data_IF_753521199551
#
_entry.id   IF_753521199551
#
_cell.length_a   1.000
_cell.length_b   1.000
_cell.length_c   1.000
_cell.angle_alpha   90.00
_cell.angle_beta   90.00
_cell.angle_gamma   90.00
#
_symmetry.space_group_name_H-M   'P 1'
#
loop_
_entity.id
_entity.type
_entity.pdbx_description
1 polymer ?
#
# COMPACT_ATOMS: atom_id res chain seq x y z
N UNK A 1 -37.83 0.66 32.29
CA UNK A 1 -38.97 1.68 32.53
C UNK A 1 -38.85 3.21 31.46
N UNK A 2 -38.17 3.48 31.96
CA UNK A 2 -37.95 5.19 31.19
C UNK A 2 -37.72 4.79 29.87
N UNK A 3 -37.20 4.37 28.97
CA UNK A 3 -37.12 3.98 27.56
C UNK A 3 -38.31 3.53 26.64
N UNK A 4 -39.05 2.55 27.71
CA UNK A 4 -40.37 2.05 26.96
C UNK A 4 -41.19 3.27 27.06
N UNK A 5 -41.37 4.00 28.34
CA UNK A 5 -41.85 5.52 27.80
C UNK A 5 -41.81 6.53 27.15
N UNK A 6 -40.22 6.46 26.88
CA UNK A 6 -40.02 7.33 25.66
C UNK A 6 -40.50 6.97 23.92
N UNK A 7 -40.48 5.53 24.04
CA UNK A 7 -40.68 4.69 22.64
C UNK A 7 -42.81 5.54 22.35
N UNK A 8 -43.20 5.39 23.69
CA UNK A 8 -44.77 5.59 23.10
C UNK A 8 -44.86 7.07 23.47
N UNK A 9 -44.52 8.13 23.88
CA UNK A 9 -44.71 9.61 24.00
C UNK A 9 -43.51 10.36 23.19
N UNK A 10 -42.58 9.97 22.78
CA UNK A 10 -41.71 11.09 21.71
C UNK A 10 -40.64 12.29 22.41
N UNK A 11 -39.98 12.57 21.77
CA UNK A 11 -39.04 14.20 22.17
C UNK A 11 -40.01 15.12 22.61
N UNK A 12 -41.10 15.47 22.11
CA UNK A 12 -42.12 16.37 22.31
C UNK A 12 -41.76 16.43 23.69
N UNK A 13 -42.47 15.50 24.30
CA UNK A 13 -42.67 15.31 26.27
C UNK A 13 -41.55 14.61 26.80
N UNK A 14 -40.78 14.11 26.19
CA UNK A 14 -39.42 13.36 26.91
C UNK A 14 -38.16 13.95 26.47
N UNK A 15 -37.48 14.69 27.41
CA UNK A 15 -36.00 15.15 26.85
C UNK A 15 -35.34 14.19 26.51
N UNK A 16 -34.30 14.34 25.44
CA UNK A 16 -32.75 13.53 24.56
C UNK A 16 -32.00 13.75 25.90
N UNK A 17 -31.77 14.34 26.71
CA UNK A 17 -30.86 14.11 27.42
C UNK A 17 -31.40 12.75 28.71
N UNK A 18 -32.99 12.71 29.04
CA UNK A 18 -32.94 11.72 29.84
C UNK A 18 -32.69 9.87 29.18
N UNK A 19 -33.38 10.45 27.78
CA UNK A 19 -32.75 9.01 27.10
C UNK A 19 -31.53 8.94 27.07
N UNK A 20 -30.65 9.92 26.52
CA UNK A 20 -29.38 9.43 26.77
C UNK A 20 -28.80 9.09 28.01
N UNK A 21 -28.76 9.68 29.01
CA UNK A 21 -28.17 9.19 30.35
C UNK A 21 -29.04 7.41 30.94
N UNK A 22 -30.30 6.72 30.31
CA UNK A 22 -30.09 5.58 29.73
C UNK A 22 -29.31 4.88 29.07
N UNK A 23 -29.16 5.43 27.57
CA UNK A 23 -28.73 4.66 26.54
C UNK A 23 -27.14 4.89 26.95
N UNK A 24 -26.43 5.65 27.28
CA UNK A 24 -24.71 5.80 27.13
C UNK A 24 -24.31 4.31 28.55
N UNK A 25 -24.94 4.21 29.57
CA UNK A 25 -24.45 3.14 30.38
C UNK A 25 -24.45 1.79 29.38
N UNK A 26 -25.22 1.12 28.58
CA UNK A 26 -26.10 0.30 27.81
C UNK A 26 -24.81 -0.23 26.80
N UNK A 27 -24.94 1.00 26.26
CA UNK A 27 -23.96 0.59 25.06
C UNK A 27 -22.32 0.20 25.61
N UNK A 28 -22.30 1.62 26.41
CA UNK A 28 -20.56 1.09 27.10
C UNK A 28 -20.48 0.06 27.72
N UNK A 29 -21.41 -0.90 27.93
CA UNK A 29 -21.38 -2.16 28.24
C UNK A 29 -21.46 -3.00 27.84
N UNK A 30 -21.90 -2.85 26.21
CA UNK A 30 -22.73 -3.98 25.07
C UNK A 30 -21.14 -3.86 24.48
N UNK A 31 -20.13 -3.65 24.13
CA UNK A 31 -18.99 -3.32 24.56
C UNK A 31 -17.97 -4.94 25.21
N UNK A 32 -18.13 -5.36 26.09
CA UNK A 32 -17.79 -6.52 27.23
C UNK A 32 -19.14 -7.38 27.77
N UNK A 33 -20.06 -7.20 27.07
CA UNK A 33 -20.72 -8.01 27.87
C UNK A 33 -22.03 -8.46 26.48
N UNK A 34 -22.69 -9.38 26.58
CA UNK A 34 -23.69 -10.20 25.78
C UNK A 34 -24.86 -9.73 26.85
N UNK A 35 -25.91 -8.93 26.05
CA UNK A 35 -27.28 -9.18 27.29
C UNK A 35 -28.16 -10.26 27.39
N UNK A 36 -29.17 -10.13 28.08
CA UNK A 36 -30.06 -11.24 28.01
C UNK A 36 -30.75 -11.55 26.77
N UNK A 37 -31.91 -12.23 26.25
CA UNK A 37 -32.52 -12.03 24.77
C UNK A 37 -33.59 -10.83 24.84
N UNK A 38 -33.37 -9.57 24.80
CA UNK A 38 -34.12 -8.99 24.76
C UNK A 38 -34.54 -8.53 23.03
N UNK A 39 -35.50 -8.32 23.02
CA UNK A 39 -36.03 -7.88 21.69
C UNK A 39 -35.92 -6.41 20.80
N UNK A 40 -34.61 -6.08 20.83
CA UNK A 40 -33.56 -5.12 20.34
C UNK A 40 -34.26 -4.12 19.39
N UNK A 41 -34.39 -4.31 18.44
CA UNK A 41 -35.47 -4.08 17.27
C UNK A 41 -36.86 -2.92 17.86
N UNK A 42 -37.14 -3.34 18.57
CA UNK A 42 -38.50 -3.46 19.35
C UNK A 42 -38.08 -2.16 20.28
N UNK A 43 -37.29 -1.24 20.64
CA UNK A 43 -36.18 -0.75 21.71
C UNK A 43 -35.96 0.21 20.74
N UNK A 44 -34.74 -0.14 19.78
CA UNK A 44 -33.99 0.62 19.22
C UNK A 44 -34.73 1.05 18.10
N UNK A 45 -35.58 0.10 17.04
CA UNK A 45 -36.09 1.25 16.19
C UNK A 45 -36.75 2.16 16.44
N UNK A 46 -37.81 2.74 17.07
CA UNK A 46 -38.95 3.60 17.30
C UNK A 46 -37.62 4.72 18.06
N UNK A 47 -36.61 4.51 18.72
CA UNK A 47 -35.99 5.59 19.12
C UNK A 47 -34.88 6.10 17.71
N UNK A 48 -34.20 5.54 16.69
CA UNK A 48 -33.88 5.61 15.47
C UNK A 48 -34.94 6.64 14.37
N UNK A 49 -36.09 6.10 14.34
CA UNK A 49 -37.05 6.70 13.55
C UNK A 49 -37.94 8.13 14.40
N UNK A 50 -37.86 8.63 15.69
CA UNK A 50 -37.81 9.39 16.47
C UNK A 50 -36.60 10.18 16.89
N UNK A 51 -36.69 11.73 16.00
CA UNK A 51 -36.06 12.67 16.29
C UNK A 51 -35.93 13.15 17.76
N UNK A 52 -35.14 11.99 18.45
CA UNK A 52 -33.99 12.47 19.44
C UNK A 52 -32.83 13.09 19.23
N UNK A 53 -32.05 13.15 18.09
CA UNK A 53 -31.35 13.78 17.96
C UNK A 53 -29.84 12.35 17.42
N UNK A 54 -29.07 13.27 16.86
CA UNK A 54 -28.00 12.67 16.66
C UNK A 54 -26.94 11.19 17.46
N UNK A 55 -27.01 12.11 18.53
CA UNK A 55 -26.11 11.26 19.38
C UNK A 55 -27.15 9.90 20.03
N UNK A 56 -28.36 9.75 20.00
CA UNK A 56 -29.32 8.71 20.42
C UNK A 56 -28.97 7.51 19.28
N UNK A 57 -29.55 8.27 17.85
CA UNK A 57 -28.81 7.43 16.60
C UNK A 57 -27.70 6.71 17.02
N UNK A 58 -26.75 7.60 16.90
CA UNK A 58 -25.57 6.59 17.29
C UNK A 58 -25.33 5.58 17.95
N UNK A 59 -25.67 5.84 19.55
CA UNK A 59 -25.97 4.64 20.55
C UNK A 59 -26.76 3.62 19.89
N UNK A 60 -27.68 3.67 19.48
CA UNK A 60 -28.80 2.85 19.17
C UNK A 60 -28.30 1.98 18.15
N UNK A 61 -27.17 2.41 16.81
CA UNK A 61 -26.00 1.80 16.28
C UNK A 61 -25.30 1.14 17.04
N UNK A 62 -24.55 1.69 18.19
CA UNK A 62 -23.47 1.07 18.79
C UNK A 62 -24.23 -0.22 19.65
N UNK A 63 -25.30 -0.37 19.94
CA UNK A 63 -26.21 -1.05 20.44
C UNK A 63 -26.23 -2.28 19.67
N UNK A 64 -26.43 -1.89 18.23
CA UNK A 64 -27.11 -3.23 17.47
C UNK A 64 -25.87 -3.61 16.70
N UNK A 65 -25.12 -3.23 16.91
CA UNK A 65 -23.39 -3.86 16.44
C UNK A 65 -22.86 -4.73 17.19
N UNK A 66 -23.00 -4.25 18.48
CA UNK A 66 -22.51 -5.06 19.93
C UNK A 66 -23.03 -6.07 20.10
N UNK A 67 -24.51 -6.31 19.76
CA UNK A 67 -25.76 -7.38 20.22
C UNK A 67 -25.54 -8.21 18.92
N UNK A 68 -25.28 -7.88 17.98
CA UNK A 68 -25.58 -8.60 16.64
C UNK A 68 -25.60 -10.20 16.50
N UNK A 69 -24.13 -10.11 17.31
CA UNK A 69 -24.24 -11.60 17.48
C UNK A 69 -24.82 -12.52 18.33
N UNK A 70 -25.32 -12.13 19.41
CA UNK A 70 -26.30 -12.80 20.62
C UNK A 70 -27.53 -12.46 20.45
N UNK A 71 -28.38 -11.59 19.27
CA UNK A 71 -29.64 -11.31 19.10
C UNK A 71 -30.11 -11.03 17.63
N UNK A 72 -30.66 -12.14 16.89
CA UNK A 72 -31.38 -12.01 15.25
C UNK A 72 -32.13 -10.97 15.30
N UNK A 73 -32.49 -10.31 16.46
CA UNK A 73 -33.16 -8.76 16.51
C UNK A 73 -32.24 -7.80 16.01
N UNK A 74 -31.57 -8.03 16.38
CA UNK A 74 -30.46 -6.67 16.41
C UNK A 74 -30.14 -6.62 15.58
N UNK A 75 -29.23 -7.39 15.14
CA UNK A 75 -28.69 -8.06 13.57
C UNK A 75 -29.69 -7.71 12.77
N UNK A 76 -31.01 -8.18 12.53
CA UNK A 76 -32.30 -7.96 11.56
C UNK A 76 -32.56 -6.07 11.85
N UNK A 77 -32.70 -5.96 12.89
CA UNK A 77 -32.55 -4.34 12.80
C UNK A 77 -31.47 -3.80 11.80
N UNK A 78 -30.35 -4.43 12.65
CA UNK A 78 -28.91 -3.69 11.66
C UNK A 78 -28.90 -3.58 9.97
N UNK A 79 -29.78 -4.81 9.95
CA UNK A 79 -29.64 -4.76 8.10
C UNK A 79 -30.95 -4.27 7.64
N UNK A 80 -31.71 -3.70 8.31
CA UNK A 80 -32.50 -3.02 7.50
C UNK A 80 -32.01 -1.19 7.33
N UNK A 81 -31.33 -0.93 8.50
CA UNK A 81 -30.15 0.41 8.64
C UNK A 81 -29.19 0.25 7.55
N UNK A 82 -28.82 -0.95 6.93
CA UNK A 82 -27.90 -0.69 6.01
C UNK A 82 -28.13 -0.38 4.55
N UNK A 83 -29.74 -0.31 4.31
CA UNK A 83 -30.11 -0.23 2.72
C UNK A 83 -30.17 1.00 2.25
N UNK A 84 -30.58 2.06 1.37
CA UNK A 84 -30.92 2.68 1.03
C UNK A 84 -32.24 3.45 1.09
N UNK A 85 -32.95 4.12 1.73
CA UNK A 85 -32.17 5.48 2.02
C UNK A 85 -31.50 5.98 3.28
N UNK A 86 -32.51 4.52 4.05
CA UNK A 86 -31.63 4.66 5.80
C UNK A 86 -30.42 5.11 6.08
N UNK A 87 -29.64 4.63 5.09
CA UNK A 87 -27.85 4.59 5.46
C UNK A 87 -27.77 6.01 4.99
N UNK A 88 -28.28 6.51 4.19
CA UNK A 88 -28.06 7.95 3.94
C UNK A 88 -28.46 9.25 4.87
N UNK A 89 -29.70 8.45 5.42
CA UNK A 89 -29.85 9.57 7.07
C UNK A 89 -28.99 9.32 8.24
N UNK A 90 -28.27 8.38 8.60
CA UNK A 90 -27.10 8.45 8.92
C UNK A 90 -26.33 9.60 9.15
N UNK A 91 -25.69 10.12 10.43
CA UNK A 91 -24.33 11.31 10.73
C UNK A 91 -23.01 10.62 10.09
N UNK A 92 -22.16 11.59 9.95
CA UNK A 92 -20.80 11.12 9.34
C UNK A 92 -20.04 10.21 10.71
N UNK A 93 -20.58 10.48 11.59
CA UNK A 93 -19.98 10.34 13.27
C UNK A 93 -20.32 8.95 13.06
N UNK A 94 -21.78 8.38 13.32
CA UNK A 94 -22.48 7.30 13.05
C UNK A 94 -22.03 5.60 11.87
N UNK A 95 -21.80 6.63 10.84
CA UNK A 95 -21.51 6.01 9.48
C UNK A 95 -20.32 5.48 9.69
N UNK A 96 -19.39 6.47 10.51
CA UNK A 96 -17.67 6.09 10.77
C UNK A 96 -17.75 4.88 11.53
N UNK A 97 -18.41 4.83 12.49
CA UNK A 97 -18.47 3.71 13.92
C UNK A 97 -19.28 2.50 13.04
N UNK A 98 -20.17 2.51 12.09
CA UNK A 98 -20.53 1.28 11.58
C UNK A 98 -19.31 0.62 10.14
N UNK A 99 -18.83 1.18 9.90
CA UNK A 99 -18.11 1.22 8.71
C UNK A 99 -16.28 0.94 9.67
N UNK A 100 -16.17 1.04 10.14
CA UNK A 100 -14.68 0.48 10.94
C UNK A 100 -15.07 -0.43 12.08
N UNK A 101 -16.51 -0.65 12.78
CA UNK A 101 -17.03 -1.57 13.28
C UNK A 101 -17.52 -3.34 12.37
N UNK A 102 -17.41 -3.07 10.95
CA UNK A 102 -17.61 -4.00 10.23
C UNK A 102 -18.03 -5.17 10.65
N UNK A 103 -16.11 -5.97 11.38
CA UNK A 103 -15.40 -7.06 11.38
C UNK A 103 -16.42 -7.79 13.01
N UNK A 104 -17.31 -6.85 13.32
CA UNK A 104 -18.15 -6.99 14.85
C UNK A 104 -19.79 -7.84 14.18
N UNK A 105 -20.22 -7.11 13.30
CA UNK A 105 -21.22 -7.53 12.68
C UNK A 105 -21.76 -8.37 11.49
N UNK A 106 -20.78 -7.87 10.64
CA UNK A 106 -20.99 -8.28 9.40
C UNK A 106 -21.03 -10.00 8.76
N UNK A 107 -20.90 -11.11 9.85
CA UNK A 107 -21.16 -12.61 9.59
C UNK A 107 -22.83 -12.67 10.24
N UNK A 108 -23.44 -11.53 10.95
CA UNK A 108 -24.88 -11.28 11.52
C UNK A 108 -26.16 -10.95 10.38
N UNK A 109 -25.35 -10.10 9.76
CA UNK A 109 -26.66 -9.84 8.74
C UNK A 109 -26.74 -10.55 7.32
N UNK A 110 -27.80 -10.77 6.93
CA UNK A 110 -28.30 -11.40 5.54
C UNK A 110 -27.36 -10.71 4.48
N UNK A 111 -26.48 -12.30 3.44
CA UNK A 111 -25.90 -11.41 2.36
C UNK A 111 -26.32 -10.27 1.39
N UNK A 112 -27.57 -10.68 1.02
CA UNK A 112 -28.27 -9.50 0.02
C UNK A 112 -27.96 -8.07 1.03
N UNK A 113 -28.45 -7.47 1.70
CA UNK A 113 -28.40 -6.93 2.93
C UNK A 113 -26.68 -6.21 2.78
N UNK A 114 -25.76 -6.91 3.31
CA UNK A 114 -24.70 -6.83 3.47
C UNK A 114 -23.84 -6.28 1.62
N UNK A 115 -24.56 -7.04 0.75
CA UNK A 115 -23.96 -7.23 -0.51
C UNK A 115 -24.36 -5.89 -1.22
N UNK A 116 -25.61 -5.21 -0.90
CA UNK A 116 -26.74 -4.05 -1.25
C UNK A 116 -25.67 -3.12 -0.63
N UNK A 117 -25.41 -2.98 0.81
CA UNK A 117 -24.59 -2.32 1.30
C UNK A 117 -23.20 -1.46 0.65
N UNK A 118 -22.36 -2.72 0.32
CA UNK A 118 -21.26 -2.39 -0.25
C UNK A 118 -21.65 -1.58 -1.98
N UNK A 119 -22.42 -2.14 -2.46
CA UNK A 119 -22.16 -1.71 -3.81
C UNK A 119 -22.92 -0.45 -3.98
N UNK A 120 -24.05 0.10 -3.16
CA UNK A 120 -24.76 1.07 -2.88
C UNK A 120 -24.46 2.51 -2.19
N UNK A 121 -24.02 1.97 -1.07
CA UNK A 121 -23.14 2.88 -0.04
C UNK A 121 -21.83 2.43 -0.38
N UNK A 122 -20.91 1.94 0.30
CA UNK A 122 -19.28 1.39 0.32
C UNK A 122 -18.78 2.28 -1.19
N UNK A 123 -18.92 1.79 -2.16
CA UNK A 123 -18.62 2.01 -3.43
C UNK A 123 -18.89 3.23 -3.83
N UNK A 124 -20.53 3.52 -3.75
CA UNK A 124 -20.74 5.00 -3.83
C UNK A 124 -19.88 6.21 -3.55
N UNK A 125 -19.50 5.77 -2.71
CA UNK A 125 -18.51 6.58 -1.89
C UNK A 125 -16.69 6.74 -2.60
N UNK A 126 -16.46 5.64 -3.07
CA UNK A 126 -15.43 6.23 -3.99
C UNK A 126 -15.95 6.67 -5.46
N UNK A 127 -17.08 6.13 -5.86
CA UNK A 127 -17.45 7.13 -7.33
C UNK A 127 -17.68 8.51 -7.14
N UNK A 128 -17.97 9.02 -6.44
CA UNK A 128 -18.45 10.47 -5.74
C UNK A 128 -17.39 11.59 -5.54
N UNK A 129 -16.19 10.87 -5.91
CA UNK A 129 -14.82 10.93 -5.60
C UNK A 129 -14.42 12.08 -6.85
N UNK A 130 -15.33 12.51 -7.68
CA UNK A 130 -15.36 13.50 -8.86
C UNK A 130 -15.83 14.65 -8.04
N UNK A 131 -16.56 15.02 -7.22
CA UNK A 131 -17.44 16.12 -6.83
C UNK A 131 -16.96 16.99 -5.47
N UNK A 132 -17.21 16.08 -4.17
CA UNK A 132 -16.98 16.31 -3.02
C UNK A 132 -16.34 14.87 -2.06
N UNK A 133 -15.35 15.54 -1.45
CA UNK A 133 -14.28 14.97 -0.68
C UNK A 133 -14.74 14.49 0.53
N UNK A 134 -14.87 13.31 0.99
CA UNK A 134 -14.90 12.73 2.14
C UNK A 134 -13.92 11.41 2.33
N UNK A 135 -12.75 12.09 2.60
CA UNK A 135 -11.66 11.34 3.02
C UNK A 135 -11.66 10.31 4.37
N UNK A 136 -12.76 10.76 5.66
CA UNK A 136 -13.18 9.95 6.39
C UNK A 136 -13.57 8.83 6.48
N UNK A 137 -14.94 9.17 5.64
CA UNK A 137 -15.36 7.63 5.34
C UNK A 137 -14.59 6.76 4.60
N UNK A 138 -14.01 7.49 3.47
CA UNK A 138 -13.12 6.30 2.47
C UNK A 138 -12.30 5.57 3.32
N UNK A 139 -11.56 6.34 4.21
CA UNK A 139 -10.41 5.19 4.81
C UNK A 139 -11.12 4.75 6.04
N UNK A 140 -12.44 4.96 6.57
CA UNK A 140 -13.09 4.20 7.81
C UNK A 140 -13.70 2.85 7.00
N UNK A 141 -14.11 2.82 5.31
CA UNK A 141 -14.22 1.39 4.77
C UNK A 141 -13.34 1.15 4.71
N UNK A 142 -12.18 1.54 4.04
CA UNK A 142 -10.97 0.46 4.15
C UNK A 142 -10.42 -0.30 5.45
N UNK A 143 -10.50 0.70 6.45
CA UNK A 143 -10.40 -0.04 7.80
C UNK A 143 -11.21 -0.88 8.81
N UNK A 144 -12.32 -0.38 8.10
CA UNK A 144 -13.19 -1.63 8.36
C UNK A 144 -13.00 -3.27 7.44
N UNK A 145 -12.96 -3.17 6.26
CA UNK A 145 -12.59 -3.98 5.63
C UNK A 145 -11.12 -4.97 6.10
N UNK A 146 -9.94 -4.00 6.15
CA UNK A 146 -8.67 -4.52 6.95
C UNK A 146 -8.99 -5.37 8.38
N UNK A 147 -10.16 -4.98 8.98
CA UNK A 147 -10.32 -5.55 10.01
C UNK A 147 -10.93 -6.70 10.21
N UNK A 148 -11.79 -6.34 9.37
CA UNK A 148 -12.61 -8.13 9.27
C UNK A 148 -12.23 -9.31 7.98
N UNK A 149 -11.14 -8.81 7.04
CA UNK A 149 -10.47 -9.89 6.45
C UNK A 149 -9.24 -10.75 8.08
N UNK A 150 -8.95 -9.52 8.87
CA UNK A 150 -7.83 -10.50 10.03
C UNK A 150 -9.09 -11.43 10.68
N UNK A 151 -10.29 -11.52 10.47
CA UNK A 151 -11.21 -12.36 11.52
C UNK A 151 -10.72 -13.95 11.06
N UNK A 152 -10.31 -14.99 11.83
CA UNK A 152 -10.43 -16.28 11.98
C UNK A 152 -11.34 -16.75 11.35
N UNK A 153 -11.33 -17.62 10.15
CA UNK A 153 -12.20 -18.26 9.31
C UNK A 153 -13.65 -18.06 8.88
N UNK A 154 -13.73 -16.49 8.28
CA UNK A 154 -14.64 -15.57 7.67
C UNK A 154 -15.76 -17.33 6.70
N UNK A 155 -16.84 -16.99 7.20
CA UNK A 155 -17.95 -17.89 5.95
C UNK A 155 -17.43 -17.91 4.62
N UNK A 156 -17.33 -18.16 3.46
CA UNK A 156 -17.07 -18.19 1.78
C UNK A 156 -17.60 -16.90 1.58
N UNK A 157 -19.18 -16.89 1.88
CA UNK A 157 -19.80 -15.75 1.47
C UNK A 157 -19.24 -14.46 1.98
N UNK A 158 -18.82 -14.76 3.23
CA UNK A 158 -18.38 -13.09 3.78
C UNK A 158 -16.93 -12.63 3.35
N UNK A 159 -16.10 -14.02 3.01
CA UNK A 159 -15.10 -13.97 2.67
C UNK A 159 -14.94 -12.94 1.13
N UNK A 160 -16.05 -13.98 0.29
CA UNK A 160 -15.93 -13.44 -1.32
C UNK A 160 -16.26 -12.00 -1.16
N UNK A 161 -17.63 -11.57 -0.43
CA UNK A 161 -17.72 -9.93 0.02
C UNK A 161 -16.56 -9.05 0.24
N UNK A 162 -15.82 -9.65 1.38
CA UNK A 162 -14.55 -8.89 1.35
C UNK A 162 -13.53 -8.48 0.24
N UNK A 163 -13.03 -9.57 -0.31
CA UNK A 163 -12.27 -9.67 -1.64
C UNK A 163 -12.51 -8.55 -2.51
N UNK A 164 -14.41 -9.15 -3.08
CA UNK A 164 -14.80 -8.96 -4.30
C UNK A 164 -15.07 -6.79 -3.84
N UNK A 165 -15.60 -6.58 -2.45
CA UNK A 165 -15.58 -4.55 -2.54
C UNK A 165 -14.46 -3.74 -2.57
N UNK A 166 -13.33 -4.51 -1.69
CA UNK A 166 -11.64 -4.66 -1.79
C UNK A 166 -11.04 -4.15 -3.15
N UNK A 167 -11.61 -5.05 -4.16
CA UNK A 167 -11.30 -5.03 -5.08
C UNK A 167 -11.57 -4.06 -6.26
N UNK A 168 -12.89 -4.07 -5.84
CA UNK A 168 -13.84 -2.47 -6.97
C UNK A 168 -13.54 -1.24 -6.03
N UNK A 169 -12.71 -1.49 -4.83
CA UNK A 169 -12.53 0.01 -4.13
C UNK A 169 -10.92 0.24 -4.51
N UNK A 170 -10.24 -0.73 -5.14
CA UNK A 170 -9.22 -0.68 -5.40
C UNK A 170 -8.97 0.00 -7.11
N UNK A 171 -9.94 -0.68 -7.97
CA UNK A 171 -10.18 -0.42 -9.28
C UNK A 171 -10.51 0.94 -9.55
N UNK A 172 -11.69 1.79 -8.26
CA UNK A 172 -11.95 3.04 -8.45
C UNK A 172 -10.60 3.73 -7.74
N UNK A 173 -9.67 3.54 -7.42
CA UNK A 173 -8.28 4.66 -7.08
C UNK A 173 -7.90 4.77 -7.71
N UNK A 174 -7.36 6.49 -8.00
CA UNK A 174 -6.86 6.87 -9.08
C UNK A 174 -5.47 6.47 -9.60
N UNK A 175 -5.08 6.51 -10.36
CA UNK A 175 -3.13 5.70 -10.67
C UNK A 175 -2.95 6.73 -10.43
N UNK A 176 -2.78 8.13 -10.04
CA UNK A 176 -1.78 8.93 -10.07
C UNK A 176 -2.25 9.53 -8.36
N UNK A 177 -1.23 9.07 -7.23
CA UNK A 177 -0.99 8.70 -5.82
C UNK A 177 -1.08 10.30 -5.56
N UNK A 178 -2.03 11.04 -4.64
CA UNK A 178 -1.78 12.20 -4.37
C UNK A 178 -1.27 12.07 -2.55
N UNK A 179 -0.19 12.88 -2.46
CA UNK A 179 0.42 12.42 -0.87
C UNK A 179 -0.60 12.58 0.09
N UNK A 180 -1.79 13.29 0.26
CA UNK A 180 -2.74 12.92 1.14
C UNK A 180 -3.57 12.18 1.14
N UNK A 181 -3.31 11.07 0.26
CA UNK A 181 -4.30 9.99 0.29
C UNK A 181 -3.15 8.83 0.17
N UNK A 182 -1.85 8.87 0.59
CA UNK A 182 -1.36 7.56 0.34
C UNK A 182 -1.79 6.35 1.40
N UNK A 183 -2.12 6.88 3.28
CA UNK A 183 -2.64 5.82 4.02
C UNK A 183 -3.88 5.31 3.20
N UNK A 184 -4.24 5.96 2.23
CA UNK A 184 -5.72 4.68 1.55
C UNK A 184 -5.24 3.48 0.83
N UNK A 185 -4.11 4.07 0.53
CA UNK A 185 -3.47 2.87 -0.42
C UNK A 185 -2.51 1.95 0.20
N UNK A 186 -1.90 2.31 1.41
CA UNK A 186 -1.12 1.46 2.10
C UNK A 186 -2.66 0.54 2.80
N UNK A 187 -3.74 1.26 3.57
CA UNK A 187 -4.95 0.45 4.33
C UNK A 187 -5.00 -0.73 2.89
N UNK A 188 -5.55 -0.32 1.63
CA UNK A 188 -6.03 -1.05 0.80
C UNK A 188 -5.24 -2.22 0.66
N UNK A 189 -3.85 -2.30 0.45
CA UNK A 189 -3.11 -2.75 0.15
C UNK A 189 -3.01 -3.53 1.65
N UNK A 190 -3.09 -3.70 2.36
CA UNK A 190 -3.19 -4.19 3.43
C UNK A 190 -3.95 -5.21 3.83
N UNK A 191 -5.63 -4.76 2.93
CA UNK A 191 -6.43 -5.58 2.79
C UNK A 191 -6.14 -6.89 1.55
N UNK A 192 -5.70 -6.63 0.65
CA UNK A 192 -4.95 -7.18 -0.26
C UNK A 192 -4.06 -8.23 0.02
N UNK A 193 -3.20 -7.85 0.83
CA UNK A 193 -2.53 -8.67 1.80
C UNK A 193 -3.01 -10.22 2.51
N UNK A 194 -3.77 -9.70 2.64
CA UNK A 194 -4.43 -11.00 3.50
C UNK A 194 -5.27 -12.04 2.64
N UNK A 195 -5.59 -11.62 1.18
CA UNK A 195 -5.34 -12.97 -0.22
C UNK A 195 -4.95 -13.49 -0.71
N UNK A 196 -5.13 -14.46 -1.34
CA UNK A 196 -4.37 -15.80 -2.08
C UNK A 196 -3.93 -15.16 -3.03
N UNK A 197 -2.16 -16.20 -3.30
CA UNK A 197 -1.54 -15.21 -4.13
C UNK A 197 -1.77 -15.31 -5.65
N UNK A 198 -3.00 -16.15 -6.12
CA UNK A 198 -3.74 -15.70 -7.30
C UNK A 198 -4.54 -14.49 -7.11
N UNK A 199 -5.19 -14.14 -6.13
CA UNK A 199 -5.68 -12.71 -6.05
C UNK A 199 -5.59 -11.81 -6.32
N UNK A 200 -3.97 -11.58 -5.26
CA UNK A 200 -3.20 -10.30 -5.70
C UNK A 200 -2.33 -9.96 -6.41
N UNK A 201 -2.19 -11.66 -7.64
CA UNK A 201 -1.68 -11.46 -9.26
C UNK A 201 -2.56 -10.93 -10.05
N UNK A 202 -3.46 -11.01 -9.70
CA UNK A 202 -4.79 -10.82 -10.64
C UNK A 202 -4.87 -9.16 -10.51
N UNK A 203 -5.12 -8.95 -8.98
CA UNK A 203 -5.69 -7.63 -8.80
C UNK A 203 -4.77 -6.65 -9.01
N UNK A 204 -3.24 -6.68 -8.74
CA UNK A 204 -1.76 -5.99 -8.56
C UNK A 204 -1.39 -6.25 -9.91
N UNK A 205 -2.00 -6.81 -11.20
CA UNK A 205 -1.64 -6.59 -12.71
C UNK A 205 -1.23 -5.01 -12.94
N UNK A 206 0.38 -5.30 -13.59
CA UNK A 206 1.05 -3.59 -13.76
C UNK A 206 0.37 -3.73 -15.41
N UNK A 207 0.06 -2.43 -16.24
CA UNK A 207 -0.55 -2.31 -17.19
C UNK A 207 -0.02 -0.66 -17.12
N UNK A 208 0.10 -0.11 -18.30
CA UNK A 208 0.66 0.91 -18.83
C UNK A 208 -0.30 1.93 -18.06
N UNK A 209 -1.75 1.68 -17.98
CA UNK A 209 -2.91 2.37 -18.19
C UNK A 209 -2.97 2.62 -15.83
N UNK A 210 -2.43 1.67 -15.52
CA UNK A 210 -2.42 1.67 -14.05
C UNK A 210 -0.87 1.46 -13.08
N UNK A 211 -0.15 1.88 -14.08
CA UNK A 211 1.37 1.42 -13.27
C UNK A 211 1.91 2.24 -12.16
N UNK A 212 1.05 3.65 -11.41
CA UNK A 212 1.33 3.87 -10.84
C UNK A 212 1.01 3.24 -9.40
N UNK A 213 0.02 3.20 -9.23
CA UNK A 213 -0.99 2.74 -8.22
C UNK A 213 -0.46 0.78 -8.54
N UNK A 214 -0.30 0.32 -9.42
CA UNK A 214 0.18 -1.05 -9.19
C UNK A 214 1.32 -1.04 -9.02
N UNK A 215 2.13 -0.05 -9.19
CA UNK A 215 3.95 -0.49 -8.78
C UNK A 215 3.72 0.11 -7.32
N UNK A 216 2.71 0.86 -6.80
CA UNK A 216 3.10 1.29 -5.67
C UNK A 216 2.58 0.29 -4.45
N UNK A 217 1.66 -0.53 -4.66
CA UNK A 217 0.42 -1.61 -3.89
C UNK A 217 1.56 -2.80 -4.09
N UNK A 218 2.82 -3.33 -5.59
CA UNK A 218 3.55 -3.92 -5.20
C UNK A 218 4.45 -4.14 -4.37
N UNK A 219 5.10 -2.96 -4.81
CA UNK A 219 6.45 -2.74 -4.10
C UNK A 219 5.79 -2.64 -2.15
N UNK A 220 4.66 -1.99 -2.35
CA UNK A 220 4.25 -1.72 -0.70
C UNK A 220 4.39 -3.25 -0.31
N UNK A 221 3.53 -4.59 -0.83
CA UNK A 221 3.81 -6.10 -0.63
C UNK A 221 5.11 -6.66 -0.22
N UNK A 222 6.27 -6.28 -1.09
CA UNK A 222 7.30 -6.55 -1.69
C UNK A 222 8.21 -6.33 0.24
N UNK A 223 8.18 -5.28 -0.24
CA UNK A 223 8.58 -4.19 0.98
C UNK A 223 8.22 -5.03 2.34
N UNK A 224 6.96 -5.60 2.65
CA UNK A 224 6.79 -6.02 3.80
C UNK A 224 6.84 -7.77 3.68
N UNK A 225 7.94 -8.24 2.63
CA UNK A 225 8.05 -9.55 2.74
C UNK A 225 6.73 -10.40 2.30
N UNK A 226 5.56 -10.35 1.97
CA UNK A 226 4.24 -10.48 1.62
C UNK A 226 4.33 -10.93 0.46
N UNK A 227 5.13 -10.41 -0.91
CA UNK A 227 5.40 -10.78 -2.15
C UNK A 227 7.29 -10.89 -2.23
N UNK A 228 7.63 -12.22 -3.17
CA UNK A 228 9.34 -11.96 -3.49
C UNK A 228 9.89 -11.32 -4.30
N UNK A 229 10.69 -10.60 -4.16
CA UNK A 229 11.78 -9.64 -4.90
C UNK A 229 11.49 -9.94 -6.55
N UNK A 230 11.26 -11.51 -6.64
CA UNK A 230 11.19 -11.85 -8.16
C UNK A 230 9.95 -11.20 -8.69
N UNK A 231 8.80 -10.68 -8.48
CA UNK A 231 8.04 -9.91 -9.14
C UNK A 231 8.41 -8.71 -9.76
N UNK A 232 9.75 -7.96 -9.06
CA UNK A 232 10.14 -6.56 -9.66
C UNK A 232 10.85 -7.28 -11.16
N UNK A 233 10.73 -7.76 -11.92
CA UNK A 233 11.38 -8.37 -13.20
C UNK A 233 10.51 -8.10 -14.19
N UNK A 234 9.37 -8.62 -13.89
CA UNK A 234 8.00 -7.67 -14.66
C UNK A 234 7.78 -6.55 -15.00
N UNK A 235 7.62 -5.65 -13.31
CA UNK A 235 7.50 -4.44 -13.10
C UNK A 235 8.21 -3.31 -13.88
N UNK A 236 10.05 -3.69 -13.71
CA UNK A 236 10.71 -2.77 -14.02
C UNK A 236 10.69 -2.75 -15.69
N UNK A 237 9.97 -4.59 -15.88
CA UNK A 237 10.41 -4.51 -17.39
C UNK A 237 8.92 -3.60 -18.29
N UNK A 238 7.86 -3.77 -17.63
CA UNK A 238 6.73 -2.42 -17.95
C UNK A 238 7.02 -1.14 -17.89
N UNK A 239 8.09 -0.91 -16.80
CA UNK A 239 7.82 0.68 -16.26
C UNK A 239 9.34 0.49 -16.88
N UNK A 240 9.93 -0.13 -17.69
CA UNK A 240 11.20 0.39 -19.04
C UNK A 240 11.01 1.31 -20.29
N UNK A 241 9.21 1.21 -20.43
CA UNK A 241 8.89 1.36 -22.13
C UNK A 241 7.65 2.17 -20.99
N UNK A 242 7.11 2.96 -20.03
CA UNK A 242 6.89 3.91 -19.68
C UNK A 242 7.34 5.12 -19.63
N UNK A 243 6.61 6.61 -19.85
CA UNK A 243 6.82 7.83 -19.53
C UNK A 243 7.27 7.99 -18.13
N UNK A 244 6.66 7.60 -17.07
CA UNK A 244 7.23 7.90 -15.45
C UNK A 244 7.43 7.33 -14.96
N UNK A 245 9.46 6.94 -15.63
CA UNK A 245 10.28 5.88 -15.11
C UNK A 245 10.80 6.79 -13.38
N UNK A 246 11.12 8.14 -13.77
CA UNK A 246 11.23 8.71 -12.23
C UNK A 246 10.80 8.19 -11.24
N UNK A 247 9.07 8.83 -11.09
CA UNK A 247 8.14 8.48 -9.97
C UNK A 247 8.54 6.59 -9.73
N UNK A 248 9.05 5.71 -10.75
CA UNK A 248 8.81 4.33 -10.43
C UNK A 248 9.85 4.15 -9.50
N UNK A 249 11.00 4.66 -10.06
CA UNK A 249 12.45 4.89 -9.70
C UNK A 249 12.38 5.02 -7.97
N UNK A 250 11.81 6.23 -7.69
CA UNK A 250 11.83 6.48 -6.50
C UNK A 250 11.01 5.39 -5.58
N UNK A 251 9.79 5.38 -6.10
CA UNK A 251 9.50 4.10 -5.47
C UNK A 251 9.61 2.87 -4.89
N UNK A 252 11.15 2.39 -6.20
CA UNK A 252 11.79 1.76 -5.72
C UNK A 252 12.75 1.67 -4.83
N UNK A 253 13.40 3.14 -4.82
CA UNK A 253 14.31 3.33 -4.26
C UNK A 253 13.85 3.25 -2.30
N UNK A 254 12.46 4.06 -2.05
CA UNK A 254 11.96 3.31 -0.77
C UNK A 254 11.63 2.36 -0.46
N UNK A 255 11.24 1.54 -1.52
CA UNK A 255 10.86 -0.49 -1.21
C UNK A 255 11.94 -0.69 -0.98
N UNK A 256 12.92 -0.48 -1.71
CA UNK A 256 14.47 -1.53 -1.61
C UNK A 256 15.35 -0.96 0.22
N UNK A 257 15.28 0.21 0.37
CA UNK A 257 15.46 0.75 1.84
C UNK A 257 14.29 -0.22 3.02
N UNK A 258 13.14 0.13 2.76
CA UNK A 258 12.08 -0.59 3.74
C UNK A 258 12.46 -2.15 3.50
N UNK A 259 12.60 -2.61 2.24
CA UNK A 259 13.14 -4.36 2.46
C UNK A 259 14.07 -4.72 3.18
N UNK A 260 14.84 -4.03 3.15
CA UNK A 260 16.15 -4.29 4.13
C UNK A 260 15.85 -3.72 5.72
N UNK A 261 14.84 -2.89 6.04
CA UNK A 261 14.78 -2.53 7.54
C UNK A 261 13.48 -3.95 7.88
N UNK A 262 12.63 -4.39 7.08
CA UNK A 262 12.06 -5.12 7.68
C UNK A 262 12.08 -6.88 7.65
N UNK A 263 13.48 -6.86 7.14
CA UNK A 263 14.09 -7.97 6.58
C UNK A 263 12.91 -9.54 6.70
N UNK A 264 12.13 -9.67 5.85
CA UNK A 264 11.37 -11.16 5.65
C UNK A 264 12.04 -11.99 5.15
N UNK A 265 11.61 -13.30 5.03
CA UNK A 265 12.43 -14.65 4.25
C UNK A 265 12.59 -14.33 3.07
N UNK A 266 11.38 -13.91 1.92
CA UNK A 266 11.24 -13.11 0.80
C UNK A 266 12.09 -11.57 0.54
N UNK A 267 12.37 -11.31 1.52
CA UNK A 267 13.18 -10.03 0.94
C UNK A 267 14.90 -9.63 1.94
N UNK A 268 15.45 -11.09 2.40
CA UNK A 268 16.22 -11.41 3.51
C UNK A 268 17.73 -11.01 2.64
N UNK A 269 19.18 -10.98 3.20
CA UNK A 269 20.29 -10.66 2.20
C UNK A 269 20.26 -10.95 0.89
N UNK A 270 20.27 -12.67 0.98
CA UNK A 270 20.44 -13.50 0.54
C UNK A 270 19.42 -13.23 -1.34
N UNK A 271 18.01 -12.97 -0.68
CA UNK A 271 17.35 -12.85 -1.88
C UNK A 271 17.71 -11.29 -2.66
N UNK A 272 18.18 -10.88 -1.99
CA UNK A 272 18.74 -9.35 -2.44
C UNK A 272 19.68 -9.26 -3.29
N UNK A 273 20.38 -10.12 -3.15
CA UNK A 273 21.78 -10.73 -3.73
C UNK A 273 21.64 -11.25 -4.74
N UNK A 274 20.52 -12.18 -4.65
CA UNK A 274 20.16 -13.12 -6.10
C UNK A 274 19.09 -12.41 -7.45
N UNK A 275 18.71 -11.49 -6.63
CA UNK A 275 17.72 -10.46 -7.83
C UNK A 275 18.61 -9.59 -8.26
N UNK A 276 19.69 -9.12 -7.09
CA UNK A 276 20.16 -8.01 -7.73
C UNK A 276 21.54 -8.43 -9.19
N UNK A 277 22.25 -9.98 -8.74
CA UNK A 277 22.78 -11.02 -9.78
C UNK A 277 21.93 -11.13 -10.98
N UNK A 278 20.57 -11.24 -10.81
CA UNK A 278 20.11 -11.43 -11.91
C UNK A 278 19.60 -10.17 -12.74
N UNK A 279 19.21 -8.89 -12.14
CA UNK A 279 19.55 -7.67 -12.54
C UNK A 279 20.25 -7.32 -13.57
N UNK A 280 21.37 -7.60 -13.11
CA UNK A 280 23.38 -7.54 -13.99
C UNK A 280 23.11 -8.16 -15.25
N UNK A 281 22.81 -9.46 -15.07
CA UNK A 281 22.33 -10.48 -16.34
C UNK A 281 21.33 -10.16 -17.02
N UNK A 282 20.12 -9.07 -16.65
CA UNK A 282 19.33 -8.57 -17.34
C UNK A 282 20.12 -7.68 -18.01
N UNK A 283 20.47 -6.45 -17.36
CA UNK A 283 21.26 -5.18 -18.07
C UNK A 283 22.16 -5.87 -18.79
N UNK A 284 22.75 -6.69 -19.09
CA UNK A 284 23.89 -7.25 -19.74
C UNK A 284 22.90 -7.72 -21.36
N UNK A 285 21.81 -8.25 -21.25
CA UNK A 285 21.05 -9.17 -21.90
C UNK A 285 20.57 -7.97 -22.76
N UNK A 286 20.03 -7.03 -22.02
CA UNK A 286 19.64 -5.74 -23.31
C UNK A 286 20.88 -5.10 -23.65
N UNK A 287 21.89 -4.65 -23.24
CA UNK A 287 22.95 -4.31 -23.72
C UNK A 287 23.57 -4.76 -25.17
N UNK A 288 23.69 -6.25 -25.22
CA UNK A 288 23.70 -6.93 -26.21
C UNK A 288 22.30 -7.54 -27.11
N UNK A 289 21.12 -6.82 -26.90
CA UNK A 289 20.45 -7.20 -28.05
C UNK A 289 19.68 -8.90 -27.82
N UNK A 290 20.17 -9.50 -26.84
CA UNK A 290 19.39 -10.54 -26.17
C UNK A 290 18.07 -10.67 -25.91
N UNK A 291 17.40 -9.37 -25.22
CA UNK A 291 16.61 -9.24 -24.70
C UNK A 291 15.81 -8.29 -24.87
N UNK A 292 14.73 -7.78 -26.36
CA UNK A 292 14.42 -6.69 -27.27
C UNK A 292 14.59 -5.69 -26.64
N UNK A 293 13.97 -4.72 -27.03
CA UNK A 293 13.67 -2.92 -26.61
C UNK A 293 12.76 -2.99 -27.27
N UNK A 294 11.15 -2.50 -27.24
CA UNK A 294 10.04 -2.04 -28.60
C UNK A 294 9.84 -0.62 -28.83
N UNK A 295 9.51 -0.24 -27.12
CA UNK A 295 8.51 1.07 -27.28
C UNK A 295 9.82 2.51 -26.88
N UNK A 296 11.26 2.36 -26.79
CA UNK A 296 11.86 3.51 -25.87
C UNK A 296 13.56 2.88 -26.54
N UNK A 297 14.63 3.83 -26.80
CA UNK A 297 15.50 3.52 -27.51
C UNK A 297 16.36 2.96 -26.44
N UNK A 298 17.26 2.04 -27.09
CA UNK A 298 18.57 1.15 -26.13
C UNK A 298 18.54 1.76 -25.24
N UNK A 299 19.20 3.18 -25.11
CA UNK A 299 20.13 3.79 -24.39
C UNK A 299 19.18 4.29 -23.19
N UNK A 300 18.11 4.47 -23.94
CA UNK A 300 16.74 5.63 -22.24
C UNK A 300 16.55 3.89 -21.70
N UNK A 301 16.34 2.76 -22.15
CA UNK A 301 15.86 1.96 -21.19
C UNK A 301 16.98 1.50 -20.44
N UNK A 302 18.47 1.15 -21.02
CA UNK A 302 19.76 0.92 -19.82
C UNK A 302 19.94 1.98 -18.87
N UNK A 303 19.69 3.39 -19.20
CA UNK A 303 19.90 4.40 -18.59
C UNK A 303 18.94 4.11 -17.66
N UNK A 304 17.86 3.61 -17.61
CA UNK A 304 16.52 3.08 -16.77
C UNK A 304 17.30 2.22 -15.71
N UNK A 305 17.41 0.62 -16.37
CA UNK A 305 18.00 -0.15 -15.28
C UNK A 305 19.42 0.11 -14.63
N UNK A 306 20.09 0.56 -15.37
CA UNK A 306 21.01 1.49 -14.50
C UNK A 306 20.45 2.14 -13.26
N UNK A 307 19.80 3.56 -13.03
CA UNK A 307 19.15 3.86 -12.01
C UNK A 307 18.26 3.09 -11.04
N UNK A 308 18.12 1.76 -11.66
CA UNK A 308 17.44 1.04 -10.75
C UNK A 308 18.27 0.07 -9.73
N UNK A 309 19.43 -0.49 -11.11
CA UNK A 309 20.43 -1.07 -10.09
C UNK A 309 21.09 0.34 -8.82
N UNK A 310 21.55 1.38 -9.32
CA UNK A 310 21.87 2.62 -8.47
C UNK A 310 21.24 2.50 -7.18
N UNK A 311 19.69 2.60 -7.48
CA UNK A 311 18.80 3.04 -6.71
C UNK A 311 18.89 1.60 -5.33
N UNK A 312 18.92 0.48 -5.65
CA UNK A 312 18.73 -0.76 -4.99
C UNK A 312 20.35 -1.05 -4.42
N UNK A 313 21.16 -0.97 -4.87
CA UNK A 313 22.88 -0.21 -4.16
C UNK A 313 22.92 0.26 -3.35
N UNK A 314 22.58 1.43 -3.64
CA UNK A 314 22.35 2.55 -2.43
C UNK A 314 21.53 2.33 -1.18
N UNK A 315 20.71 1.61 -1.17
CA UNK A 315 19.34 1.20 -0.29
C UNK A 315 19.88 0.26 0.12
N UNK A 316 20.91 -0.70 -0.38
CA UNK A 316 21.48 -1.73 0.58
C UNK A 316 22.69 -1.56 1.09
N UNK A 317 23.53 -0.97 0.82
CA UNK A 317 25.01 -0.80 0.58
C UNK A 317 25.06 0.00 2.48
N UNK A 318 24.57 0.75 2.81
CA UNK A 318 24.54 1.10 3.92
C UNK A 318 23.25 2.10 4.42
N UNK A 319 22.96 2.49 5.85
CA UNK A 319 22.01 2.87 6.18
C UNK A 319 21.78 4.36 5.94
N UNK A 320 23.43 5.23 5.72
CA UNK A 320 23.61 6.62 5.88
C UNK A 320 22.97 6.94 4.52
N UNK A 321 23.43 6.64 3.47
CA UNK A 321 22.90 7.43 2.18
C UNK A 321 21.95 7.21 1.62
N UNK A 322 21.07 6.01 1.78
CA UNK A 322 19.49 6.47 1.65
C UNK A 322 18.83 7.58 3.02
N UNK A 323 19.32 7.90 3.97
CA UNK A 323 19.26 8.75 4.88
C UNK A 323 19.35 9.98 4.34
N UNK A 324 20.63 10.51 3.33
CA UNK A 324 21.44 11.48 3.11
C UNK A 324 20.59 12.05 1.84
N UNK A 325 19.99 11.33 1.12
CA UNK A 325 19.52 11.41 0.49
C UNK A 325 17.83 11.02 0.30
N UNK A 326 17.63 11.34 1.86
CA UNK A 326 15.97 12.21 2.18
C UNK A 326 15.36 10.66 1.94
N UNK A 327 15.26 9.72 1.85
CA UNK A 327 14.73 8.32 2.08
C UNK A 327 14.03 8.13 3.35
N UNK A 328 12.75 8.20 3.30
CA UNK A 328 12.45 7.32 4.76
C UNK A 328 12.05 5.94 4.60
N UNK A 329 12.10 5.83 6.39
CA UNK A 329 12.24 4.72 6.70
C UNK A 329 10.73 4.09 7.11
N UNK A 330 9.45 4.96 6.50
CA UNK A 330 8.08 4.58 6.49
C UNK A 330 7.61 5.25 5.29
N UNK A 331 6.88 4.34 5.02
CA UNK A 331 6.11 5.07 4.00
C UNK A 331 5.24 5.90 4.14
N UNK A 332 4.84 6.15 5.20
CA UNK A 332 4.11 7.21 5.86
C UNK A 332 4.95 8.66 6.61
N UNK A 333 4.52 9.55 6.30
CA UNK A 333 5.68 10.86 6.94
C UNK A 333 5.45 10.78 8.02
N UNK A 334 6.01 11.37 8.99
CA UNK A 334 5.48 11.39 10.51
C UNK A 334 4.79 12.55 10.78
N UNK A 335 3.90 12.09 11.52
CA UNK A 335 2.43 13.09 11.40
C UNK A 335 3.26 14.13 12.17
N UNK A 336 4.68 15.05 12.53
CA UNK A 336 4.76 15.93 13.16
C UNK A 336 5.28 16.66 11.91
N UNK A 337 5.19 16.71 11.07
CA UNK A 337 5.93 17.28 9.55
C UNK A 337 4.78 18.42 9.68
N UNK A 338 5.00 19.34 9.40
CA UNK A 338 4.19 20.61 8.84
C UNK A 338 3.06 19.82 7.81
N UNK A 339 2.27 20.68 7.11
CA UNK A 339 0.95 19.91 6.47
C UNK A 339 1.66 19.78 5.04
N UNK A 340 1.62 18.45 4.72
CA UNK A 340 1.88 18.53 3.68
C UNK A 340 1.44 19.13 2.51
N UNK A 341 2.69 19.61 1.74
CA UNK A 341 1.93 20.10 0.52
C UNK A 341 1.70 19.84 -0.39
N UNK A 342 0.15 20.00 -0.82
CA UNK A 342 -0.49 19.25 -2.10
C UNK A 342 0.15 19.16 -3.49
N UNK A 343 0.28 17.79 -3.52
CA UNK A 343 0.99 17.32 -4.64
C UNK A 343 1.23 15.67 -4.95
N UNK A 344 1.72 15.18 -6.30
CA UNK A 344 1.93 13.97 -6.41
C UNK A 344 2.55 13.65 -6.03
N UNK A 345 3.12 11.78 -5.34
CA UNK A 345 3.91 10.92 -5.28
C UNK A 345 5.45 11.53 -5.79
N UNK A 346 6.28 11.50 -5.12
CA UNK A 346 7.74 11.84 -6.30
C UNK A 346 7.78 12.70 -7.72
N UNK A 347 6.80 13.88 -7.26
CA UNK A 347 6.73 15.00 -7.77
C UNK A 347 7.14 15.95 -7.13
N UNK A 348 8.48 16.40 -5.92
CA UNK A 348 8.98 17.48 -5.51
C UNK A 348 10.00 17.39 -6.60
N UNK A 349 10.94 18.77 -6.90
CA UNK A 349 12.04 18.69 -6.93
C UNK A 349 13.42 18.29 -6.09
N UNK A 350 12.95 17.61 -4.92
CA UNK A 350 13.90 16.94 -4.20
C UNK A 350 14.14 15.56 -4.64
N UNK A 351 12.80 14.91 -4.79
CA UNK A 351 12.26 13.52 -5.37
C UNK A 351 13.03 13.20 -6.49
N UNK A 352 13.43 14.03 -7.41
CA UNK A 352 14.08 14.01 -8.86
C UNK A 352 15.58 14.51 -8.41
N UNK A 353 15.87 14.67 -7.30
CA UNK A 353 17.91 14.84 -7.27
C UNK A 353 18.08 14.06 -6.44
N UNK A 354 16.66 13.26 -5.84
CA UNK A 354 17.07 11.80 -4.87
C UNK A 354 17.46 10.37 -5.82
N UNK A 355 16.60 10.43 -7.12
CA UNK A 355 16.75 9.20 -8.12
C UNK A 355 18.03 9.85 -8.35
N UNK A 356 18.41 10.78 -9.22
CA UNK A 356 19.45 11.28 -9.94
C UNK A 356 20.89 11.29 -8.99
N UNK A 357 21.00 11.30 -8.04
CA UNK A 357 22.12 11.41 -6.98
C UNK A 357 22.73 9.63 -6.62
N UNK A 358 21.59 9.13 -6.78
CA UNK A 358 21.86 7.75 -6.69
C UNK A 358 22.64 7.00 -7.52
N UNK A 359 22.81 7.57 -8.56
CA UNK A 359 23.82 7.02 -9.42
C UNK A 359 25.26 7.76 -9.04
N UNK A 360 24.96 8.50 -8.69
CA UNK A 360 26.06 9.36 -8.26
C UNK A 360 26.85 8.90 -6.90
N UNK A 361 26.33 8.19 -6.28
CA UNK A 361 26.41 7.54 -5.01
C UNK A 361 26.95 6.12 -5.19
N UNK A 362 26.61 5.96 -6.54
CA UNK A 362 26.74 4.49 -6.75
C UNK A 362 28.70 4.00 -6.87
N UNK A 363 29.74 4.93 -6.91
CA UNK A 363 30.74 4.39 -7.01
C UNK A 363 30.95 3.86 -5.47
N UNK A 364 30.98 4.56 -4.63
CA UNK A 364 30.86 4.11 -2.94
C UNK A 364 29.99 3.29 -2.39
N UNK A 365 28.94 3.53 -2.69
CA UNK A 365 27.72 2.62 -2.03
C UNK A 365 28.32 1.02 -2.73
N UNK A 366 28.58 0.72 -4.16
CA UNK A 366 28.99 -0.08 -4.62
C UNK A 366 30.20 -1.41 -3.65
N UNK A 367 30.71 -0.59 -3.54
CA UNK A 367 31.90 -0.71 -2.75
C UNK A 367 32.09 -0.97 -1.08
N UNK A 368 31.07 -0.48 -0.50
CA UNK A 368 30.72 -0.59 0.97
C UNK A 368 29.86 -2.10 0.71
N UNK A 369 28.79 -2.10 -0.30
CA UNK A 369 28.17 -3.30 -0.37
C UNK A 369 29.11 -4.73 -0.78
N UNK A 370 30.07 -4.96 -1.95
CA UNK A 370 31.05 -5.79 -2.11
C UNK A 370 32.15 -6.25 -1.19
N UNK A 371 32.19 -5.12 -0.19
CA UNK A 371 33.12 -5.41 1.22
C UNK A 371 32.70 -6.14 2.43
N UNK A 372 31.07 -6.14 1.76
CA UNK A 372 30.49 -7.47 3.10
C UNK A 372 29.88 -8.57 2.71
N UNK A 373 29.76 -9.79 3.95
CA UNK A 373 29.31 -10.95 3.30
C UNK A 373 27.64 -10.42 3.48
N UNK A 374 27.15 -11.67 2.16
CA UNK A 374 27.78 -12.30 1.35
C UNK A 374 28.21 -11.55 -0.55
N UNK A 375 27.86 -10.74 -0.18
CA UNK A 375 28.15 -9.89 -1.20
C UNK A 375 29.91 -9.84 -1.84
N UNK A 376 30.51 -10.14 -0.80
CA UNK A 376 31.88 -10.00 -0.65
C UNK A 376 32.24 -11.47 -2.16
N UNK A 377 31.75 -12.97 -1.78
CA UNK A 377 31.66 -14.13 -2.80
C UNK A 377 31.41 -13.33 -4.35
N UNK A 378 30.64 -12.46 -4.44
CA UNK A 378 30.16 -12.08 -5.98
C UNK A 378 31.15 -11.00 -6.39
N UNK A 379 32.26 -10.38 -5.87
CA UNK A 379 32.59 -9.08 -6.37
C UNK A 379 33.34 -9.05 -7.53
N UNK A 380 34.13 -10.45 -7.93
CA UNK A 380 34.45 -10.89 -9.48
C UNK A 380 33.28 -10.71 -10.23
N UNK A 381 32.18 -11.42 -9.84
CA UNK A 381 30.79 -10.87 -11.15
C UNK A 381 30.58 -9.74 -11.84
N UNK A 382 30.51 -8.96 -10.18
CA UNK A 382 30.07 -7.30 -10.60
C UNK A 382 31.64 -6.71 -11.41
N UNK A 383 32.70 -7.14 -11.05
CA UNK A 383 33.70 -6.07 -11.90
C UNK A 383 33.81 -6.85 -13.18
N UNK A 384 33.62 -7.99 -13.50
CA UNK A 384 33.41 -8.46 -14.87
C UNK A 384 32.50 -7.71 -15.72
N UNK A 385 31.30 -7.82 -15.05
CA UNK A 385 29.77 -7.16 -15.59
C UNK A 385 30.29 -5.45 -15.97
N UNK A 386 30.83 -4.81 -14.99
CA UNK A 386 31.26 -3.81 -15.37
C UNK A 386 31.95 -3.35 -16.96
N UNK A 387 32.97 -3.97 -16.40
CA UNK A 387 33.76 -4.12 -17.94
C UNK A 387 32.79 -4.50 -19.13
N UNK A 388 32.30 -5.63 -19.13
CA UNK A 388 31.82 -6.09 -20.03
C UNK A 388 30.72 -4.45 -20.53
N UNK A 389 30.14 -4.31 -19.40
CA UNK A 389 28.99 -3.17 -19.76
C UNK A 389 29.80 -1.59 -20.42
N UNK A 390 30.73 -1.59 -19.99
CA UNK A 390 31.87 -0.46 -20.79
C UNK A 390 32.17 -0.73 -21.94
N UNK A 391 32.43 -2.24 -22.16
CA UNK A 391 32.58 -2.40 -23.60
C UNK A 391 31.60 -2.74 -24.55
N UNK A 392 30.25 -2.21 -24.02
CA UNK A 392 29.01 -2.11 -25.01
C UNK A 392 28.80 -1.31 -26.20
N UNK A 393 28.45 -1.05 -27.19
CA UNK A 393 28.40 -0.14 -28.15
C UNK A 393 28.10 1.14 -28.11
N UNK A 394 28.59 2.30 -28.41
CA UNK A 394 28.65 3.66 -28.10
C UNK A 394 27.28 3.90 -27.63
N UNK A 395 26.35 3.80 -28.74
CA UNK A 395 24.83 3.71 -29.12
C UNK A 395 24.31 3.13 -27.66
N UNK A 396 24.97 2.24 -27.17
CA UNK A 396 23.93 1.87 -26.25
C UNK A 396 23.76 2.40 -24.86
N UNK A 397 24.83 3.14 -24.72
CA UNK A 397 24.78 3.54 -23.18
C UNK A 397 25.15 5.65 -23.22
N UNK A 398 24.38 6.10 -22.66
CA UNK A 398 24.63 7.91 -22.51
C UNK A 398 25.74 8.03 -21.90
N UNK A 399 26.37 9.21 -22.27
CA UNK A 399 27.57 9.69 -22.07
C UNK A 399 27.69 9.67 -20.71
N UNK A 400 26.63 10.58 -19.38
CA UNK A 400 26.53 10.42 -18.38
C UNK A 400 26.70 9.09 -17.70
N UNK A 401 25.71 8.29 -18.10
CA UNK A 401 26.18 6.68 -17.77
C UNK A 401 27.15 6.47 -17.58
N UNK A 402 28.11 6.19 -19.26
CA UNK A 402 29.33 5.32 -19.08
C UNK A 402 30.20 6.03 -18.28
N UNK A 403 30.32 7.36 -17.99
CA UNK A 403 31.02 8.21 -16.80
C UNK A 403 31.17 7.45 -15.24
N UNK A 404 29.96 7.78 -15.25
CA UNK A 404 29.73 7.30 -13.75
C UNK A 404 30.06 5.77 -13.09
N UNK A 405 29.50 5.21 -14.72
CA UNK A 405 29.91 3.72 -14.53
C UNK A 405 31.76 3.20 -14.30
N UNK A 406 32.45 4.43 -15.24
CA UNK A 406 33.69 4.12 -15.04
C UNK A 406 34.18 5.13 -13.71
N UNK A 407 33.76 5.65 -12.97
CA UNK A 407 34.15 6.13 -12.04
C UNK A 407 33.90 4.87 -11.04
N UNK A 408 32.60 4.13 -11.17
CA UNK A 408 32.28 3.06 -10.18
C UNK A 408 33.39 2.19 -10.32
N UNK A 409 33.91 1.64 -11.83
CA UNK A 409 34.55 0.33 -11.63
C UNK A 409 36.06 0.95 -11.19
N UNK A 410 36.48 2.19 -11.07
CA UNK A 410 37.82 2.57 -10.73
C UNK A 410 37.67 3.06 -9.13
N UNK A 411 37.09 3.13 -8.75
CA UNK A 411 36.41 2.62 -7.32
C UNK A 411 36.57 1.61 -6.57
N UNK A 412 36.42 0.61 -7.34
CA UNK A 412 36.42 -0.96 -6.93
C UNK A 412 38.21 -1.54 -7.12
N UNK A 413 39.03 -0.37 -7.19
CA UNK A 413 40.91 -0.54 -6.68
C UNK A 413 41.13 -0.72 -5.45
N UNK A 414 40.27 -1.00 -4.61
CA UNK A 414 40.51 -0.78 -3.14
C UNK A 414 40.36 -2.62 -2.67
N UNK A 415 39.19 -3.48 -3.84
CA UNK A 415 38.69 -4.46 -3.53
C UNK A 415 40.12 -5.44 -3.90
N UNK A 416 40.67 -6.87 -3.27
CA UNK A 416 41.82 -7.80 -3.61
C UNK A 416 41.58 -8.09 -5.06
N UNK A 417 40.30 -8.61 -5.34
CA UNK A 417 39.59 -8.93 -6.93
C UNK A 417 40.32 -8.35 -8.04
N UNK A 418 40.02 -6.73 -7.53
CA UNK A 418 40.55 -5.72 -8.44
C UNK A 418 42.28 -5.62 -8.68
N UNK A 419 42.80 -6.18 -7.62
CA UNK A 419 44.37 -6.05 -7.88
C UNK A 419 44.64 -7.09 -8.77
N UNK A 420 44.09 -7.67 -9.48
CA UNK A 420 44.55 -8.86 -10.40
C UNK A 420 45.10 -7.82 -11.29
N UNK A 421 46.49 -7.96 -11.78
CA UNK A 421 47.18 -7.92 -13.46
C UNK A 421 45.71 -7.43 -14.25
N UNK A 422 45.27 -8.72 -14.74
CA UNK A 422 44.24 -8.09 -15.95
C UNK A 422 42.81 -7.42 -15.66
N UNK A 423 42.23 -7.65 -14.86
CA UNK A 423 41.61 -6.34 -14.44
C UNK A 423 42.10 -5.03 -14.22
N UNK A 424 43.64 -5.05 -13.47
CA UNK A 424 44.15 -3.71 -13.69
C UNK A 424 44.20 -2.96 -14.94
N UNK A 425 44.88 -3.85 -15.90
CA UNK A 425 45.47 -3.49 -17.25
C UNK A 425 43.86 -3.09 -18.10
N UNK A 426 43.31 -3.97 -18.00
CA UNK A 426 41.85 -3.36 -18.74
C UNK A 426 40.86 -2.48 -17.89
N UNK A 427 40.87 -2.49 -17.22
CA UNK A 427 39.87 -0.97 -16.75
C UNK A 427 40.82 0.45 -16.80
N UNK A 428 42.25 0.15 -16.75
CA UNK A 428 43.22 1.56 -16.87
C UNK A 428 43.47 1.62 -18.33
N UNK A 429 43.70 1.19 -19.38
CA UNK A 429 43.10 1.30 -20.43
C UNK A 429 42.47 1.69 -21.04
N UNK A 430 41.43 1.92 -20.65
CA UNK A 430 40.13 2.77 -21.36
C UNK A 430 40.00 4.62 -21.04
#
# INVERSE_FOLDING_TARGET
MLLFVSLIVGPELIPTSLVKVCMVPIAAAADGYQYPPINWASILAPLMRLNFGEEIQKLCVQIAVTQAESSQNAAVLLGMWLVPPLVYSLTVQTCSYLLTSLSLWMKHVSEDKLQSFADVFMIALFEAQKKTYNKELSMNIVLGLSQAMKLPNPSQACWSFLCKTTERIYQLLPDVIQKTNLDLYIEVTKCISEMADSEIDRITCISQVNIRKSTFVQLNLISQGRLPLSYLGDLINVAAENKDKHTIIWMLLQAFYHARLVSHQNTGVLKRMEWLIDLISHIRNIAYGSTPVHNVSLSEALDFFLQVFAASVVAWADHATPLLLGVCGSWIPCKNEAPLTPGCLANQSLDIVTVHECLTALPLSLQLLLAKEPWKEHTQKFIDWLMTLLESPEEALSKSSRTKLKATLINLRGLPEFKRKAVWTRAFGW
#
